data_IF_230763457879
#
_entry.id   IF_230763457879
#
_cell.length_a   1.000
_cell.length_b   1.000
_cell.length_c   1.000
_cell.angle_alpha   90.00
_cell.angle_beta   90.00
_cell.angle_gamma   90.00
#
_symmetry.space_group_name_H-M   'P 1'
#
loop_
_entity.id
_entity.type
_entity.pdbx_description
1 polymer ?
#
# COMPACT_ATOMS: atom_id res chain seq x y z
N UNK A 1 6.34 44.76 -18.38
CA UNK A 1 6.87 43.83 -18.53
C UNK A 1 5.77 42.45 -17.85
N UNK A 2 4.78 41.78 -17.93
CA UNK A 2 4.52 41.37 -17.08
C UNK A 2 5.00 40.35 -15.70
N UNK A 3 4.94 40.19 -14.53
CA UNK A 3 5.96 39.63 -13.82
C UNK A 3 5.39 38.24 -13.77
N UNK A 4 6.33 37.57 -14.20
CA UNK A 4 6.56 36.01 -14.29
C UNK A 4 7.08 35.65 -13.03
N UNK A 5 5.97 36.23 -11.64
CA UNK A 5 6.41 35.64 -10.58
C UNK A 5 5.81 33.99 -10.83
N UNK A 6 6.48 33.33 -9.75
CA UNK A 6 6.18 31.57 -9.13
C UNK A 6 4.97 31.79 -9.28
N UNK A 7 3.91 31.10 -9.91
CA UNK A 7 2.60 31.20 -9.85
C UNK A 7 2.07 29.13 -10.22
N UNK A 8 1.28 28.92 -9.65
CA UNK A 8 0.77 27.78 -9.78
C UNK A 8 0.98 26.30 -8.83
N UNK A 9 0.56 25.46 -8.92
CA UNK A 9 0.70 24.33 -7.92
C UNK A 9 2.55 24.17 -8.09
N UNK A 10 3.17 23.98 -8.88
CA UNK A 10 4.60 23.41 -8.87
C UNK A 10 4.95 24.48 -8.14
N UNK A 11 4.53 25.79 -8.19
CA UNK A 11 5.39 27.06 -7.33
C UNK A 11 5.44 26.85 -6.16
N UNK A 12 4.40 26.07 -5.65
CA UNK A 12 4.25 26.30 -3.98
C UNK A 12 5.39 25.40 -3.35
N UNK A 13 4.86 25.63 -1.62
CA UNK A 13 5.60 25.27 -1.02
C UNK A 13 5.56 23.67 -0.81
N UNK A 14 6.48 22.31 -0.63
CA UNK A 14 6.20 21.38 -0.86
C UNK A 14 4.99 20.21 0.21
N UNK A 15 4.85 20.91 1.17
CA UNK A 15 3.66 20.79 2.54
C UNK A 15 2.51 20.99 1.88
N UNK A 16 2.78 22.05 1.49
CA UNK A 16 0.86 22.83 0.44
C UNK A 16 0.81 22.12 -0.49
N UNK A 17 1.47 21.57 -1.70
CA UNK A 17 1.64 20.96 -2.35
C UNK A 17 1.16 19.10 -2.16
N UNK A 18 1.66 18.81 -1.33
CA UNK A 18 0.90 17.39 -0.42
C UNK A 18 -0.32 17.80 0.53
N UNK A 19 -0.45 18.59 0.74
CA UNK A 19 -1.79 18.24 1.18
C UNK A 19 -2.76 18.99 0.12
N UNK A 20 -3.02 19.75 -0.84
CA UNK A 20 -3.56 19.89 -1.77
C UNK A 20 -3.49 18.53 -2.64
N UNK A 21 -2.73 17.76 -2.96
CA UNK A 21 -2.65 16.87 -3.66
C UNK A 21 -3.20 15.31 -2.84
N UNK A 22 -3.65 15.66 -1.53
CA UNK A 22 -4.28 14.51 -0.56
C UNK A 22 -5.45 14.55 -0.41
N UNK A 23 -5.64 16.10 -0.65
CA UNK A 23 -7.42 16.67 -0.75
C UNK A 23 -7.94 16.28 -2.38
N UNK A 24 -7.16 16.45 -3.03
CA UNK A 24 -7.65 16.23 -4.64
C UNK A 24 -7.85 14.12 -4.75
N UNK A 25 -6.69 13.86 -3.95
CA UNK A 25 -7.49 12.22 -4.01
C UNK A 25 -8.48 11.83 -3.49
N UNK A 26 -8.41 12.26 -1.96
CA UNK A 26 -9.55 11.58 -1.12
C UNK A 26 -11.00 12.28 -1.73
N UNK A 27 -11.21 14.00 -2.40
CA UNK A 27 -12.16 14.37 -3.26
C UNK A 27 -12.71 13.66 -4.27
N UNK A 28 -11.44 12.67 -5.32
CA UNK A 28 -11.74 11.88 -6.16
C UNK A 28 -12.49 10.61 -6.32
N UNK A 29 -11.58 10.29 -5.04
CA UNK A 29 -12.27 8.91 -4.15
C UNK A 29 -13.70 9.20 -3.97
N UNK A 30 -14.26 10.26 -2.85
CA UNK A 30 -15.50 10.61 -2.24
C UNK A 30 -16.86 11.00 -3.64
N UNK A 31 -16.22 11.25 -4.39
CA UNK A 31 -17.00 12.13 -6.28
C UNK A 31 -17.03 10.52 -6.52
N UNK A 32 -16.11 9.58 -6.74
CA UNK A 32 -16.93 8.63 -7.63
C UNK A 32 -16.26 8.37 -9.12
N UNK A 33 -15.31 9.40 -8.65
CA UNK A 33 -14.39 9.93 -10.05
C UNK A 33 -13.17 8.88 -9.93
N UNK A 34 -12.23 8.13 -9.02
CA UNK A 34 -11.67 7.53 -8.84
C UNK A 34 -11.83 6.10 -8.85
N UNK A 35 -10.63 5.43 -9.50
CA UNK A 35 -11.00 3.65 -9.63
C UNK A 35 -10.80 3.15 -8.37
N UNK A 36 -11.98 2.45 -7.75
CA UNK A 36 -12.26 1.44 -6.92
C UNK A 36 -11.63 0.06 -7.46
N UNK A 37 -11.25 -0.67 -6.63
CA UNK A 37 -9.96 -1.61 -7.13
C UNK A 37 -11.19 -2.64 -6.14
N UNK A 38 -11.81 -3.63 -6.91
CA UNK A 38 -12.18 -5.02 -5.91
C UNK A 38 -11.27 -5.69 -5.16
N UNK A 39 -11.25 -6.52 -4.04
CA UNK A 39 -10.22 -6.99 -3.26
C UNK A 39 -9.05 -7.52 -4.21
N UNK A 40 -9.98 -8.55 -5.19
CA UNK A 40 -9.55 -9.09 -6.56
C UNK A 40 -8.11 -8.49 -6.86
N UNK A 41 -9.15 -7.24 -7.80
CA UNK A 41 -8.09 -6.57 -8.64
C UNK A 41 -6.74 -5.84 -7.50
N UNK A 42 -7.18 -5.24 -6.44
CA UNK A 42 -5.85 -4.74 -5.68
C UNK A 42 -4.96 -6.05 -5.22
N UNK A 43 -5.40 -7.06 -5.34
CA UNK A 43 -4.19 -8.54 -5.13
C UNK A 43 -3.44 -8.24 -6.16
N UNK A 44 -4.33 -8.44 -7.49
CA UNK A 44 -3.46 -8.60 -8.76
C UNK A 44 -2.84 -7.67 -8.83
N UNK A 45 -3.07 -5.89 -8.67
CA UNK A 45 -2.07 -5.01 -8.83
C UNK A 45 -1.20 -5.11 -8.17
N UNK A 46 -0.92 -5.79 -6.92
CA UNK A 46 -0.13 -5.17 -5.67
C UNK A 46 0.94 -6.59 -6.14
N UNK A 47 0.60 -7.88 -6.56
CA UNK A 47 1.26 -8.81 -7.31
C UNK A 47 2.07 -8.39 -8.72
N UNK A 48 1.57 -7.73 -9.66
CA UNK A 48 2.41 -7.26 -10.72
C UNK A 48 3.55 -6.24 -10.02
N UNK A 49 3.05 -4.87 -9.31
CA UNK A 49 3.70 -4.36 -8.94
C UNK A 49 4.87 -4.75 -7.89
N UNK A 50 4.67 -5.62 -7.05
CA UNK A 50 5.55 -6.53 -6.66
C UNK A 50 6.63 -7.28 -7.28
N UNK A 51 6.03 -7.95 -8.26
CA UNK A 51 7.23 -8.59 -9.71
C UNK A 51 7.95 -7.43 -10.48
N UNK A 52 7.14 -6.81 -10.87
CA UNK A 52 7.72 -5.34 -11.46
C UNK A 52 8.74 -4.66 -11.00
N UNK A 53 8.99 -4.62 -9.75
CA UNK A 53 9.74 -3.56 -8.54
C UNK A 53 10.92 -5.09 -8.44
N UNK A 54 10.49 -6.09 -8.17
CA UNK A 54 12.02 -7.34 -8.24
C UNK A 54 12.43 -7.58 -9.81
N UNK A 55 11.70 -7.42 -10.79
CA UNK A 55 12.43 -7.21 -12.02
C UNK A 55 13.60 -6.49 -12.46
N UNK A 56 12.60 -4.78 -12.02
CA UNK A 56 13.36 -3.93 -11.43
C UNK A 56 14.53 -3.33 -11.44
N UNK A 57 15.02 -5.03 -9.92
CA UNK A 57 16.04 -4.11 -8.63
C UNK A 57 15.50 -2.88 -8.12
N UNK A 58 14.56 -2.61 -7.73
CA UNK A 58 13.82 -1.81 -7.15
C UNK A 58 13.02 -2.14 -5.91
N UNK A 59 12.71 -3.97 -5.70
CA UNK A 59 12.40 -4.19 -4.64
C UNK A 59 13.47 -4.11 -3.76
N UNK A 60 12.52 -4.12 -2.40
CA UNK A 60 13.73 -4.14 -1.09
C UNK A 60 13.95 -5.62 -0.73
N UNK A 61 14.94 -5.71 -0.86
CA UNK A 61 15.36 -7.25 -0.55
C UNK A 61 15.88 -7.81 1.19
N UNK A 62 14.98 -8.49 1.21
CA UNK A 62 15.00 -9.02 2.95
C UNK A 62 16.10 -9.96 2.73
N UNK A 63 17.04 -9.43 3.76
CA UNK A 63 17.75 -10.76 4.49
C UNK A 63 17.10 -12.27 4.93
N UNK A 64 17.57 -12.94 5.06
CA UNK A 64 16.81 -14.37 5.78
C UNK A 64 16.51 -13.82 6.92
N UNK A 65 17.31 -13.14 7.97
CA UNK A 65 16.78 -12.88 9.30
C UNK A 65 15.64 -11.85 9.34
N UNK A 66 15.52 -10.87 8.36
CA UNK A 66 14.48 -9.62 8.13
C UNK A 66 13.40 -10.69 8.17
N UNK A 67 13.39 -11.35 7.22
CA UNK A 67 12.32 -12.56 6.66
C UNK A 67 11.61 -13.09 7.54
N UNK A 68 12.42 -13.50 8.44
CA UNK A 68 12.15 -14.02 10.12
C UNK A 68 11.72 -13.66 10.71
N UNK A 69 11.99 -12.18 10.83
CA UNK A 69 11.70 -11.12 12.01
C UNK A 69 10.42 -10.46 11.81
N UNK A 70 9.59 -10.36 10.29
CA UNK A 70 8.42 -10.39 9.40
C UNK A 70 7.28 -10.99 9.36
N UNK A 71 7.85 -12.22 9.38
CA UNK A 71 7.10 -13.43 9.70
C UNK A 71 6.53 -13.81 10.99
N UNK A 72 7.27 -13.53 11.96
CA UNK A 72 7.22 -13.33 13.49
C UNK A 72 6.30 -12.84 13.96
N UNK A 73 6.36 -11.44 13.64
CA UNK A 73 5.31 -10.03 13.72
C UNK A 73 4.12 -10.08 13.09
N UNK A 74 3.90 -10.45 11.98
CA UNK A 74 2.77 -10.98 11.65
C UNK A 74 1.80 -12.09 11.76
N UNK A 75 2.75 -13.30 12.39
CA UNK A 75 1.94 -14.10 13.07
C UNK A 75 2.11 -13.65 14.47
N UNK A 76 2.16 -13.54 14.89
CA UNK A 76 1.92 -12.74 16.52
C UNK A 76 0.65 -11.64 16.15
N UNK A 77 0.62 -10.76 15.47
CA UNK A 77 -0.18 -10.11 15.04
C UNK A 77 -1.76 -10.86 14.82
N UNK A 78 -1.33 -11.88 13.63
CA UNK A 78 -2.44 -12.97 13.47
C UNK A 78 -3.22 -13.74 14.68
N UNK A 79 -1.93 -14.31 15.45
CA UNK A 79 -2.30 -15.42 16.60
C UNK A 79 -3.09 -14.79 17.73
N UNK A 80 -2.94 -13.32 18.01
CA UNK A 80 -4.24 -12.64 18.59
C UNK A 80 -5.54 -12.71 19.05
N UNK A 81 -6.14 -13.52 17.54
CA UNK A 81 -7.30 -14.00 17.06
C UNK A 81 -7.47 -15.25 17.39
N UNK A 82 -8.10 -15.79 18.62
CA UNK A 82 -8.16 -17.25 19.01
C UNK A 82 -8.93 -17.91 18.53
N UNK A 83 -9.97 -17.17 17.81
CA UNK A 83 -11.05 -17.95 16.91
C UNK A 83 -10.76 -18.22 15.90
N UNK A 84 -10.15 -17.29 15.02
CA UNK A 84 -9.52 -17.68 13.73
C UNK A 84 -8.56 -18.06 13.71
N UNK A 85 -7.58 -18.38 14.72
CA UNK A 85 -6.50 -19.24 14.92
C UNK A 85 -7.24 -21.26 14.90
N UNK A 86 -8.24 -21.07 15.79
CA UNK A 86 -8.84 -22.40 15.83
C UNK A 86 -9.63 -22.73 14.49
N UNK A 87 -10.13 -21.89 13.88
CA UNK A 87 -10.48 -22.30 12.66
C UNK A 87 -9.57 -22.69 11.67
N UNK A 88 -8.33 -21.78 11.44
CA UNK A 88 -6.98 -22.38 10.41
C UNK A 88 -6.64 -23.81 11.13
N UNK A 89 -6.24 -24.14 12.23
CA UNK A 89 -6.18 -25.59 12.71
C UNK A 89 -7.29 -26.35 12.89
N UNK A 90 -8.67 -26.57 12.60
CA UNK A 90 -9.33 -27.02 11.82
C UNK A 90 -9.44 -27.38 10.56
N UNK A 91 -8.97 -26.69 9.98
CA UNK A 91 -8.66 -26.58 8.04
C UNK A 91 -7.52 -27.26 7.95
N UNK A 92 -6.26 -27.02 8.25
CA UNK A 92 -4.83 -27.60 8.61
C UNK A 92 -4.86 -28.77 9.13
N UNK A 93 -5.58 -29.27 10.06
CA UNK A 93 -6.08 -30.76 10.21
C UNK A 93 -6.41 -31.49 9.01
N UNK A 94 -7.12 -31.11 8.59
CA UNK A 94 -8.72 -31.86 7.71
C UNK A 94 -7.88 -32.27 6.26
N UNK A 95 -6.02 -32.32 6.09
CA UNK A 95 -5.25 -32.23 5.06
C UNK A 95 -4.39 -33.77 5.21
#
# INVERSE_FOLDING_TARGET
MPNTGKRGFGSMDEEKQREIASKGGQAAHLKGSAHEFSPEEARQAGSKGGKAAHEKGSAHEFSSEEARAAGRKGGESSSQDRGRMSEIGREGGRK
#
